data_IF_569472968364
#
_entry.id   IF_569472968364
#
_cell.length_a   1.000
_cell.length_b   1.000
_cell.length_c   1.000
_cell.angle_alpha   90.00
_cell.angle_beta   90.00
_cell.angle_gamma   90.00
#
_symmetry.space_group_name_H-M   'P 1'
#
loop_
_entity.id
_entity.type
_entity.pdbx_description
1 polymer ?
#
# COMPACT_ATOMS: atom_id res chain seq x y z
N UNK A 1 -19.45 5.14 -7.56
CA UNK A 1 -18.12 4.33 -7.53
C UNK A 1 -17.74 3.27 -8.57
N UNK A 2 -16.92 3.43 -9.60
CA UNK A 2 -16.88 2.31 -10.47
C UNK A 2 -15.90 0.82 -9.90
N UNK A 3 -15.86 -0.47 -9.62
CA UNK A 3 -15.48 -1.05 -9.78
C UNK A 3 -13.88 -1.71 -9.82
N UNK A 4 -13.57 -0.38 -10.64
CA UNK A 4 -12.09 -0.60 -10.97
C UNK A 4 -11.99 1.28 -11.27
N UNK A 5 -10.46 1.47 -10.36
CA UNK A 5 -9.72 2.87 -10.61
C UNK A 5 -8.88 3.43 -10.86
N UNK A 6 -8.04 3.79 -11.14
CA UNK A 6 -6.74 3.93 -11.61
C UNK A 6 -5.79 2.63 -11.66
N UNK A 7 -6.55 1.58 -11.82
CA UNK A 7 -6.05 -0.17 -12.16
C UNK A 7 -6.31 -0.63 -10.96
N UNK A 8 -6.67 -0.37 -10.22
CA UNK A 8 -7.40 -0.74 -8.54
C UNK A 8 -8.80 -1.58 -9.08
N UNK A 9 -8.94 -2.33 -7.86
CA UNK A 9 -10.08 -2.90 -7.98
C UNK A 9 -10.71 -2.47 -6.86
N UNK A 10 -11.68 -2.24 -6.87
CA UNK A 10 -12.58 -2.36 -5.00
C UNK A 10 -13.67 -3.18 -5.13
N UNK A 11 -13.62 -4.20 -4.09
CA UNK A 11 -14.39 -5.17 -4.03
C UNK A 11 -14.43 -5.16 -2.46
N UNK A 12 -16.14 -5.46 -1.57
CA UNK A 12 -16.39 -5.66 -0.71
C UNK A 12 -15.62 -7.20 0.20
N UNK A 13 -15.28 -7.59 1.25
CA UNK A 13 -14.83 -8.77 1.48
C UNK A 13 -15.40 -10.36 0.97
N UNK A 14 -16.81 -10.01 0.98
CA UNK A 14 -17.53 -10.99 0.14
C UNK A 14 -17.39 -11.39 -0.94
N UNK A 15 -17.17 -9.99 -2.04
CA UNK A 15 -16.59 -10.33 -3.29
C UNK A 15 -15.24 -10.99 -3.60
N UNK A 16 -14.36 -10.56 -2.85
CA UNK A 16 -12.90 -10.89 -2.67
C UNK A 16 -12.84 -12.03 -1.83
N UNK A 17 -13.83 -12.75 -1.48
CA UNK A 17 -13.81 -14.13 -0.76
C UNK A 17 -12.46 -14.26 0.45
N UNK A 18 -12.81 -13.26 1.22
CA UNK A 18 -11.90 -12.78 1.89
C UNK A 18 -12.64 -13.03 3.28
N UNK A 19 -12.55 -13.09 4.52
CA UNK A 19 -12.48 -12.93 6.02
C UNK A 19 -11.91 -12.41 6.57
N UNK A 20 -12.55 -12.20 7.58
CA UNK A 20 -11.80 -10.92 8.55
C UNK A 20 -10.95 -12.02 9.32
N UNK A 21 -9.61 -11.81 9.57
CA UNK A 21 -8.61 -12.29 10.12
C UNK A 21 -8.88 -12.64 11.75
N UNK A 22 -8.42 -13.66 11.87
CA UNK A 22 -8.27 -14.66 13.75
C UNK A 22 -7.51 -14.03 14.16
N UNK A 23 -7.33 -13.84 15.77
CA UNK A 23 -6.66 -13.18 16.90
C UNK A 23 -5.42 -14.11 16.09
N UNK A 24 -5.37 -15.03 15.97
CA UNK A 24 -3.73 -15.75 16.12
C UNK A 24 -2.97 -14.89 15.17
N UNK A 25 -4.12 -14.73 13.52
CA UNK A 25 -3.44 -13.99 12.34
C UNK A 25 -2.89 -12.47 12.52
N UNK A 26 -3.58 -11.56 13.56
CA UNK A 26 -3.55 -10.61 14.08
C UNK A 26 -2.47 -10.42 15.37
N UNK A 27 -2.10 -11.32 16.03
CA UNK A 27 -0.89 -11.38 16.59
C UNK A 27 -0.06 -11.62 15.49
N UNK A 28 0.33 -12.45 14.51
CA UNK A 28 1.77 -12.57 14.23
C UNK A 28 1.57 -11.34 13.27
N UNK A 29 0.61 -10.71 12.51
CA UNK A 29 0.91 -9.37 11.92
C UNK A 29 1.48 -8.24 12.66
N UNK A 30 0.81 -8.64 14.01
CA UNK A 30 1.67 -7.36 14.90
C UNK A 30 2.89 -7.42 15.22
N UNK A 31 3.34 -8.73 15.20
CA UNK A 31 4.95 -9.45 15.77
C UNK A 31 5.56 -8.43 14.36
N UNK A 32 5.25 -8.99 13.29
CA UNK A 32 5.94 -8.95 11.98
C UNK A 32 6.30 -7.26 11.64
N UNK A 33 4.99 -6.68 11.76
CA UNK A 33 5.33 -5.39 12.40
C UNK A 33 6.23 -4.53 12.73
N UNK A 34 5.70 -5.17 14.49
CA UNK A 34 6.86 -4.57 15.27
C UNK A 34 8.06 -5.08 14.96
N UNK A 35 8.58 -5.92 14.25
CA UNK A 35 9.65 -6.38 13.95
C UNK A 35 10.52 -5.72 12.63
N UNK A 36 9.58 -5.34 11.77
CA UNK A 36 10.13 -4.27 10.95
C UNK A 36 9.79 -3.04 11.83
N UNK A 37 9.60 -2.41 12.71
CA UNK A 37 9.57 -1.40 12.72
C UNK A 37 10.81 -0.73 13.72
N UNK A 38 11.51 -2.31 14.30
CA UNK A 38 12.89 -1.78 14.88
C UNK A 38 13.82 -1.73 14.29
N UNK A 39 13.63 -2.79 13.02
CA UNK A 39 14.40 -2.19 11.37
C UNK A 39 14.72 -1.03 11.38
N UNK A 40 13.71 -0.52 11.46
CA UNK A 40 13.52 1.07 10.79
C UNK A 40 14.13 1.69 11.44
N UNK A 41 13.73 1.70 12.70
CA UNK A 41 14.15 2.51 14.24
C UNK A 41 15.64 2.34 14.05
N UNK A 42 16.40 1.59 13.49
CA UNK A 42 18.13 1.31 13.57
C UNK A 42 18.44 1.59 12.77
N UNK A 43 17.64 2.62 12.06
CA UNK A 43 18.08 3.36 10.34
C UNK A 43 18.63 5.09 11.09
N UNK A 44 19.76 5.18 10.76
CA UNK A 44 20.53 6.57 11.63
C UNK A 44 19.62 7.46 10.81
N UNK A 45 19.20 8.68 11.34
CA UNK A 45 18.95 9.30 10.95
C UNK A 45 19.21 10.30 9.49
N UNK A 46 20.25 10.13 9.22
CA UNK A 46 21.25 10.56 8.04
C UNK A 46 20.83 9.85 7.12
N UNK A 47 20.59 8.47 7.16
CA UNK A 47 20.58 7.14 6.12
C UNK A 47 19.22 7.13 5.62
N UNK A 48 18.14 7.65 6.11
CA UNK A 48 16.73 7.77 6.32
C UNK A 48 16.18 8.77 5.31
N UNK A 49 16.04 7.96 3.82
CA UNK A 49 15.58 8.60 2.48
C UNK A 49 14.18 9.71 3.29
N UNK A 50 14.89 10.59 3.63
CA UNK A 50 13.28 12.20 3.34
C UNK A 50 12.93 12.19 2.22
N UNK A 51 13.35 12.39 0.92
CA UNK A 51 13.52 12.79 -0.65
C UNK A 51 12.97 11.24 -1.42
N UNK A 52 11.50 10.81 -1.04
CA UNK A 52 10.84 9.25 -1.96
C UNK A 52 10.75 10.45 -3.27
N UNK A 53 11.31 9.60 -4.22
CA UNK A 53 10.41 9.63 -6.04
C UNK A 53 9.01 9.91 -5.66
N UNK A 54 9.12 11.35 -6.69
CA UNK A 54 7.68 11.67 -6.88
C UNK A 54 7.29 10.40 -7.63
N UNK A 55 7.06 9.77 -8.51
CA UNK A 55 6.24 8.52 -8.95
C UNK A 55 5.87 7.20 -7.85
N UNK A 56 6.64 7.80 -6.59
CA UNK A 56 5.83 6.70 -5.17
C UNK A 56 4.56 7.66 -4.89
N UNK A 57 4.12 8.44 -5.41
CA UNK A 57 2.86 9.52 -4.67
C UNK A 57 2.24 9.18 -6.21
N UNK A 58 2.60 8.62 -6.88
CA UNK A 58 1.79 8.86 -8.52
C UNK A 58 1.20 7.53 -8.77
N UNK A 59 -0.07 7.50 -8.63
CA UNK A 59 -0.80 6.79 -8.51
C UNK A 59 -2.13 6.46 -9.80
N UNK A 60 -1.53 7.59 -10.63
CA UNK A 60 -2.46 8.25 -11.80
C UNK A 60 -1.56 7.97 -12.94
N UNK A 61 -0.22 8.28 -13.63
CA UNK A 61 0.30 7.73 -14.28
C UNK A 61 0.21 6.62 -15.10
N UNK A 62 0.19 6.75 -16.15
CA UNK A 62 -0.51 5.18 -17.10
C UNK A 62 -1.88 4.69 -17.00
N UNK A 63 -2.75 4.85 -15.65
CA UNK A 63 -3.66 4.83 -15.95
C UNK A 63 -4.54 5.40 -17.09
N UNK A 64 -6.06 5.18 -16.69
CA UNK A 64 -7.13 6.10 -17.50
C UNK A 64 -7.03 7.35 -17.04
N UNK A 65 -6.53 7.87 -15.63
CA UNK A 65 -6.65 8.90 -15.30
C UNK A 65 -4.95 9.92 -15.25
N UNK A 66 -4.70 9.17 -16.25
CA UNK A 66 -2.90 10.14 -16.87
C UNK A 66 -3.71 11.41 -17.61
N UNK A 67 -3.45 12.48 -17.01
CA UNK A 67 -3.57 13.83 -17.34
C UNK A 67 -2.48 13.89 -18.84
N UNK A 68 -1.92 12.76 -19.00
CA UNK A 68 -0.76 13.21 -20.32
C UNK A 68 -0.46 11.86 -21.01
N UNK A 69 -1.85 11.20 -20.76
CA UNK A 69 -2.35 9.66 -21.94
C UNK A 69 -2.86 10.61 -22.81
N UNK A 70 -2.26 10.52 -23.96
CA UNK A 70 -2.92 10.77 -25.41
C UNK A 70 -4.75 9.92 -25.39
N UNK A 71 -5.69 10.75 -25.47
CA UNK A 71 -6.81 10.08 -26.26
C UNK A 71 -6.55 8.95 -27.56
#
# INVERSE_FOLDING_TARGET
MSKKIAGKTFSTPEEAGVSAPTEEELARARKAFDEFQARVDTVAPEDRKTDVSPKFWDDTSGTEWDPNKEA
#
